data_IF_374111517946
#
_entry.id   IF_374111517946
#
_cell.length_a   1.000
_cell.length_b   1.000
_cell.length_c   1.000
_cell.angle_alpha   90.00
_cell.angle_beta   90.00
_cell.angle_gamma   90.00
#
_symmetry.space_group_name_H-M   'P 1'
#
loop_
_entity.id
_entity.type
_entity.pdbx_description
1 polymer ?
#
# COMPACT_ATOMS: atom_id res chain seq x y z
N UNK A 1 -26.62 49.13 32.27
CA UNK A 1 -27.40 48.19 32.69
C UNK A 1 -28.61 47.73 31.06
N UNK A 2 -28.03 46.92 31.01
CA UNK A 2 -28.46 46.54 29.67
C UNK A 2 -28.93 44.91 29.40
N UNK A 3 -29.96 44.05 29.94
CA UNK A 3 -29.82 42.73 30.10
C UNK A 3 -30.28 41.96 28.48
N UNK A 4 -29.59 41.50 27.94
CA UNK A 4 -29.53 40.37 26.62
C UNK A 4 -30.76 39.00 27.29
N UNK A 5 -32.16 39.48 26.72
CA UNK A 5 -32.59 37.78 26.51
C UNK A 5 -32.04 37.16 25.97
N UNK A 6 -31.84 35.59 25.95
CA UNK A 6 -31.77 34.37 25.10
C UNK A 6 -32.97 34.04 24.82
N UNK A 7 -33.46 34.25 23.82
CA UNK A 7 -34.96 33.44 23.41
C UNK A 7 -34.82 32.10 22.99
N UNK A 8 -35.53 30.82 23.63
CA UNK A 8 -35.67 29.79 23.61
C UNK A 8 -36.69 29.11 22.23
N UNK A 9 -36.54 28.62 20.83
CA UNK A 9 -37.08 28.07 20.25
C UNK A 9 -36.71 26.70 20.44
N UNK A 10 -36.98 25.46 20.81
CA UNK A 10 -37.86 24.64 20.56
C UNK A 10 -37.96 23.51 20.03
N UNK A 11 -37.65 22.38 20.90
CA UNK A 11 -37.48 21.27 20.90
C UNK A 11 -38.57 20.24 20.56
N UNK A 12 -38.49 19.88 19.69
CA UNK A 12 -39.72 18.99 19.14
C UNK A 12 -39.52 17.54 19.77
N UNK A 13 -40.08 16.83 20.74
CA UNK A 13 -39.65 15.78 21.40
C UNK A 13 -40.62 14.50 20.58
N UNK A 14 -39.86 13.74 19.74
CA UNK A 14 -40.49 12.39 19.08
C UNK A 14 -40.39 11.43 20.02
N UNK A 15 -41.49 11.04 20.80
CA UNK A 15 -41.92 10.20 21.27
C UNK A 15 -42.01 8.68 20.21
N UNK A 16 -41.15 7.74 20.25
CA UNK A 16 -41.60 6.78 19.23
C UNK A 16 -42.15 5.21 20.35
N UNK A 17 -42.89 4.81 20.80
CA UNK A 17 -43.27 3.68 21.25
C UNK A 17 -42.73 2.11 21.10
N UNK A 18 -42.37 1.38 21.86
CA UNK A 18 -41.47 0.45 22.07
C UNK A 18 -42.71 -0.68 21.76
N UNK A 19 -42.21 -1.58 20.44
CA UNK A 19 -42.84 -2.88 20.60
C UNK A 19 -42.13 -3.94 20.72
N UNK A 20 -41.61 -4.87 21.96
CA UNK A 20 -40.43 -5.89 22.52
C UNK A 20 -41.42 -7.29 21.57
N UNK A 21 -40.71 -8.00 21.12
CA UNK A 21 -40.92 -9.16 20.48
C UNK A 21 -39.89 -10.09 20.73
N UNK A 22 -39.27 -10.55 21.72
CA UNK A 22 -38.13 -11.71 21.78
C UNK A 22 -38.84 -13.41 21.80
N UNK A 23 -38.16 -13.71 21.38
CA UNK A 23 -38.02 -15.38 20.81
C UNK A 23 -37.56 -15.52 20.04
N UNK A 24 -36.00 -16.07 20.72
CA UNK A 24 -35.65 -17.61 20.21
C UNK A 24 -34.43 -17.55 21.09
N UNK A 25 -34.91 -19.17 21.77
CA UNK A 25 -33.69 -19.87 22.32
C UNK A 25 -32.40 -20.49 21.88
N UNK A 26 -31.18 -19.85 22.10
CA UNK A 26 -30.12 -20.62 22.11
C UNK A 26 -29.25 -20.79 23.27
N UNK A 27 -29.14 -22.26 23.34
CA UNK A 27 -28.62 -22.97 25.07
C UNK A 27 -27.30 -22.95 24.75
N UNK A 28 -26.42 -22.02 25.86
CA UNK A 28 -24.68 -21.79 25.36
C UNK A 28 -24.64 -23.53 26.58
N UNK A 29 -23.54 -23.97 25.66
CA UNK A 29 -23.15 -25.13 26.39
C UNK A 29 -21.92 -24.76 26.91
N UNK A 30 -21.27 -24.77 27.87
CA UNK A 30 -20.05 -24.31 28.95
C UNK A 30 -18.88 -25.18 28.51
N UNK A 31 -17.60 -24.39 27.68
CA UNK A 31 -16.80 -25.06 27.39
C UNK A 31 -15.81 -25.44 28.58
N UNK A 32 -15.31 -26.53 29.24
CA UNK A 32 -14.67 -27.18 30.00
C UNK A 32 -13.51 -27.36 29.60
N UNK A 33 -12.02 -26.40 29.43
CA UNK A 33 -10.65 -26.30 29.90
C UNK A 33 -10.38 -28.14 30.55
N UNK A 34 -9.34 -28.45 29.37
CA UNK A 34 -8.73 -29.94 30.17
C UNK A 34 -7.70 -29.39 30.90
N UNK A 35 -7.75 -30.02 32.00
CA UNK A 35 -6.42 -29.52 33.08
C UNK A 35 -4.88 -30.38 32.59
N UNK A 36 -3.92 -29.35 32.72
CA UNK A 36 -2.32 -30.00 33.34
C UNK A 36 -1.85 -30.66 32.45
N UNK A 37 -0.83 -31.07 31.82
CA UNK A 37 0.05 -31.84 32.50
C UNK A 37 1.45 -31.15 31.58
N UNK A 38 2.46 -30.61 32.58
CA UNK A 38 3.34 -29.66 32.75
C UNK A 38 4.99 -31.02 32.35
N UNK A 39 5.17 -31.01 31.09
CA UNK A 39 6.67 -31.85 30.57
C UNK A 39 7.71 -30.95 31.92
N UNK A 40 8.15 -31.18 32.59
CA UNK A 40 9.90 -31.25 33.13
C UNK A 40 10.59 -30.68 31.81
N UNK A 41 10.91 -29.06 31.73
CA UNK A 41 12.35 -28.77 31.15
C UNK A 41 13.29 -29.57 31.45
N UNK A 42 14.62 -30.07 31.24
CA UNK A 42 15.77 -30.20 31.85
C UNK A 42 16.58 -29.18 30.69
N UNK A 43 17.60 -28.50 31.38
CA UNK A 43 18.26 -27.28 30.91
C UNK A 43 19.72 -28.24 30.19
N UNK A 44 19.86 -28.42 29.28
CA UNK A 44 21.50 -28.50 29.00
C UNK A 44 21.99 -27.77 27.68
N UNK A 45 22.73 -27.14 28.08
CA UNK A 45 23.65 -25.81 27.68
C UNK A 45 24.47 -26.67 26.50
N UNK A 46 24.42 -26.32 25.40
CA UNK A 46 25.74 -26.13 24.95
C UNK A 46 25.19 -25.45 23.25
N UNK A 47 26.25 -24.19 23.29
CA UNK A 47 26.73 -23.22 22.44
C UNK A 47 27.21 -24.39 21.36
N UNK A 48 26.41 -24.39 19.96
CA UNK A 48 28.05 -24.00 18.94
C UNK A 48 27.56 -22.83 18.11
N UNK A 49 28.55 -22.17 18.23
CA UNK A 49 28.73 -21.04 17.73
C UNK A 49 29.21 -21.33 16.36
N UNK A 50 27.92 -21.66 15.44
CA UNK A 50 28.67 -22.11 13.82
C UNK A 50 27.97 -20.62 13.34
N UNK A 51 28.84 -20.05 12.31
CA UNK A 51 29.30 -19.40 11.65
C UNK A 51 28.76 -19.72 10.22
N UNK A 52 27.42 -19.43 10.13
CA UNK A 52 26.54 -19.32 9.33
C UNK A 52 27.30 -18.76 8.01
N UNK A 53 28.31 -18.99 7.63
CA UNK A 53 28.98 -18.23 6.36
C UNK A 53 27.50 -18.60 5.41
N UNK A 54 26.82 -17.97 4.86
CA UNK A 54 25.79 -18.21 3.70
C UNK A 54 26.44 -18.08 2.58
N UNK A 55 26.46 -19.18 1.92
CA UNK A 55 26.43 -19.50 0.56
C UNK A 55 25.65 -18.69 -0.60
N UNK A 56 25.87 -18.15 -1.40
CA UNK A 56 24.74 -17.41 -1.95
C UNK A 56 23.97 -18.53 -3.11
N UNK A 57 23.15 -18.91 -2.17
CA UNK A 57 22.56 -20.04 -2.77
C UNK A 57 20.62 -19.38 -2.66
N UNK A 58 20.06 -19.24 -4.09
CA UNK A 58 18.60 -19.25 -4.80
C UNK A 58 18.11 -18.20 -4.12
N UNK A 59 17.57 -16.93 -4.09
CA UNK A 59 17.26 -16.13 -3.86
C UNK A 59 16.31 -16.02 -5.11
N UNK A 60 14.74 -16.78 -5.22
CA UNK A 60 13.99 -16.42 -6.22
C UNK A 60 14.45 -15.19 -6.91
N UNK A 61 14.74 -14.95 -8.13
CA UNK A 61 14.16 -13.47 -9.25
C UNK A 61 13.07 -12.29 -9.01
N UNK A 62 13.64 -11.41 -8.00
CA UNK A 62 12.40 -10.23 -7.73
C UNK A 62 13.23 -9.00 -8.09
N UNK A 63 12.04 -7.74 -8.39
CA UNK A 63 12.25 -6.82 -8.88
C UNK A 63 11.73 -6.11 -7.29
N UNK A 64 12.54 -5.16 -7.07
CA UNK A 64 12.58 -4.24 -5.71
C UNK A 64 11.84 -2.92 -6.28
N UNK A 65 11.50 -2.65 -5.24
CA UNK A 65 10.72 -1.29 -5.46
C UNK A 65 10.85 -0.37 -4.11
N UNK A 66 10.94 0.89 -4.76
CA UNK A 66 11.33 1.98 -4.08
C UNK A 66 9.58 3.22 -4.35
N UNK A 67 8.84 2.89 -2.99
CA UNK A 67 7.98 4.12 -3.62
C UNK A 67 7.71 4.98 -2.65
N UNK A 68 7.74 6.14 -3.27
CA UNK A 68 8.01 7.35 -3.02
C UNK A 68 6.44 7.86 -2.68
N UNK A 69 5.87 8.60 -1.57
CA UNK A 69 4.92 9.05 -1.03
C UNK A 69 4.55 9.93 -1.73
N UNK A 70 3.53 10.71 -1.73
CA UNK A 70 3.36 12.15 -2.30
C UNK A 70 3.79 13.39 -1.48
N UNK A 71 3.49 13.33 -0.14
CA UNK A 71 3.71 13.54 0.97
C UNK A 71 5.13 13.47 1.57
N UNK A 72 5.68 14.72 1.83
CA UNK A 72 7.20 14.09 2.59
C UNK A 72 7.03 14.50 4.26
N UNK A 73 8.14 13.91 4.56
CA UNK A 73 8.03 13.56 6.21
C UNK A 73 8.21 15.13 6.18
N UNK A 74 7.93 15.34 7.67
CA UNK A 74 7.90 16.80 8.34
C UNK A 74 9.20 17.36 8.36
N UNK A 75 10.88 16.34 8.23
CA UNK A 75 11.71 16.85 8.01
C UNK A 75 11.99 17.28 6.49
N UNK A 76 10.99 17.51 5.48
CA UNK A 76 11.09 17.62 4.38
C UNK A 76 12.00 16.39 3.58
N UNK A 77 12.18 15.54 4.29
CA UNK A 77 12.75 13.95 2.93
C UNK A 77 11.54 13.32 2.78
N UNK A 78 11.86 13.01 1.41
CA UNK A 78 10.73 11.96 0.57
C UNK A 78 10.31 10.66 1.96
N UNK A 79 9.27 10.37 1.88
CA UNK A 79 8.67 8.89 2.81
C UNK A 79 9.02 8.24 1.45
N UNK A 80 9.59 6.68 1.92
CA UNK A 80 9.90 5.55 0.88
C UNK A 80 9.47 4.36 1.32
N UNK A 81 8.68 3.84 0.65
CA UNK A 81 8.65 2.56 1.10
C UNK A 81 8.94 1.82 0.00
N UNK A 82 9.97 0.43 0.94
CA UNK A 82 10.68 -0.67 -0.02
C UNK A 82 9.58 -1.98 -0.10
N UNK A 83 9.75 -2.11 -1.34
CA UNK A 83 8.80 -3.45 -1.75
C UNK A 83 9.63 -4.69 -2.61
N UNK A 84 9.81 -5.68 -2.78
CA UNK A 84 9.95 -7.29 -3.36
C UNK A 84 8.45 -7.65 -4.35
N UNK A 85 9.00 -7.77 -5.56
CA UNK A 85 7.42 -8.67 -6.09
C UNK A 85 8.07 -9.61 -7.32
N UNK A 86 7.84 -10.80 -7.81
CA UNK A 86 8.15 -11.59 -8.82
C UNK A 86 7.71 -10.72 -10.24
N UNK A 87 8.34 -10.58 -11.22
CA UNK A 87 8.02 -9.94 -12.46
C UNK A 87 6.91 -11.02 -13.65
N UNK A 88 6.51 -10.17 -14.21
CA UNK A 88 5.12 -10.63 -14.69
C UNK A 88 3.69 -10.38 -14.05
N UNK A 89 4.05 -9.32 -12.51
CA UNK A 89 2.93 -8.97 -12.15
C UNK A 89 2.22 -7.68 -12.94
N UNK A 90 0.70 -6.95 -12.50
CA UNK A 90 0.96 -5.67 -12.55
C UNK A 90 1.37 -5.27 -11.51
N UNK A 91 2.13 -3.74 -11.68
CA UNK A 91 2.10 -2.99 -10.82
C UNK A 91 0.95 -2.36 -9.85
N UNK A 92 -0.06 -2.33 -10.99
CA UNK A 92 -1.65 -1.76 -9.42
C UNK A 92 -1.33 -2.91 -8.38
N UNK A 93 -1.51 -4.37 -8.83
CA UNK A 93 -1.18 -5.16 -7.81
C UNK A 93 -0.85 -5.76 -6.98
N UNK A 94 0.49 -5.56 -7.50
CA UNK A 94 1.44 -4.80 -6.02
C UNK A 94 1.47 -3.96 -5.50
N UNK A 95 1.08 -2.77 -5.86
CA UNK A 95 1.22 -1.73 -5.13
C UNK A 95 -0.23 -2.08 -3.55
N UNK A 96 -1.42 -2.63 -4.12
CA UNK A 96 -2.08 -2.80 -3.40
C UNK A 96 -2.66 -3.52 -2.40
N UNK A 97 -1.56 -4.80 -2.61
CA UNK A 97 -1.33 -5.97 -2.03
C UNK A 97 -0.17 -5.43 -1.21
N UNK A 98 0.26 -4.58 -1.16
CA UNK A 98 1.56 -3.94 -0.37
C UNK A 98 1.32 -2.79 0.43
N UNK A 99 -0.22 -2.66 0.42
CA UNK A 99 -0.60 -1.12 1.40
C UNK A 99 0.03 0.05 0.98
N UNK A 100 0.67 0.10 -0.29
CA UNK A 100 0.37 1.43 -1.21
C UNK A 100 -0.57 2.11 -1.61
N UNK A 101 -0.69 3.20 -1.39
CA UNK A 101 -1.79 4.24 -1.76
C UNK A 101 -1.69 4.35 -3.44
N UNK A 102 -2.20 3.64 -4.09
CA UNK A 102 -2.12 4.30 -5.93
C UNK A 102 -3.28 5.44 -6.16
N UNK A 103 -4.35 5.50 -5.50
CA UNK A 103 -5.32 6.06 -4.97
C UNK A 103 -5.18 7.51 -4.38
N UNK A 104 -5.50 8.78 -5.05
CA UNK A 104 -5.82 10.11 -4.34
C UNK A 104 -6.82 9.54 -3.36
N UNK A 105 -7.06 10.68 -2.51
CA UNK A 105 -7.82 10.49 -1.27
C UNK A 105 -9.22 10.08 -1.36
N UNK A 106 -9.22 11.07 -3.06
CA UNK A 106 -10.68 10.95 -3.42
C UNK A 106 -11.94 10.16 -4.30
N UNK A 107 -10.25 9.29 -4.87
CA UNK A 107 -10.37 8.46 -5.77
C UNK A 107 -10.38 7.42 -5.28
N UNK A 108 -10.74 6.68 -3.98
CA UNK A 108 -11.25 5.54 -3.44
C UNK A 108 -12.31 4.90 -4.03
N UNK A 109 -12.49 3.87 -3.23
CA UNK A 109 -12.98 2.44 -4.12
C UNK A 109 -13.62 2.65 -4.70
N UNK A 110 -14.83 3.66 -5.25
CA UNK A 110 -16.18 4.20 -5.98
C UNK A 110 -15.90 4.81 -7.45
N UNK A 111 -14.73 4.71 -7.93
CA UNK A 111 -14.15 5.77 -8.83
C UNK A 111 -12.73 4.92 -9.55
N UNK A 112 -12.17 3.67 -9.03
CA UNK A 112 -11.88 3.09 -10.38
C UNK A 112 -12.19 1.76 -11.12
N UNK A 113 -11.65 1.79 -12.45
CA UNK A 113 -12.25 0.58 -13.33
C UNK A 113 -11.97 -0.51 -13.42
N UNK A 114 -11.10 -0.92 -12.38
CA UNK A 114 -10.43 -2.47 -11.87
C UNK A 114 -9.60 -2.41 -12.25
N UNK A 115 -8.42 -1.47 -12.85
CA UNK A 115 -7.97 -1.74 -13.53
C UNK A 115 -8.11 -1.98 -15.05
N UNK A 116 -9.15 -1.84 -15.62
CA UNK A 116 -9.74 -1.96 -17.07
C UNK A 116 -9.30 -0.27 -18.04
N UNK A 117 -8.07 0.63 -17.53
CA UNK A 117 -7.58 1.46 -17.73
C UNK A 117 -7.90 2.56 -18.82
N UNK A 118 -9.74 2.42 -17.90
CA UNK A 118 -10.39 4.12 -18.97
C UNK A 118 -10.81 5.02 -17.51
N UNK A 119 -10.93 4.65 -16.47
CA UNK A 119 -10.61 5.84 -15.60
C UNK A 119 -9.81 6.69 -15.11
N UNK A 120 -8.50 6.17 -15.71
CA UNK A 120 -7.16 7.43 -15.43
C UNK A 120 -7.06 7.13 -13.88
N UNK A 121 -7.31 6.80 -12.99
CA UNK A 121 -7.36 7.33 -11.63
C UNK A 121 -5.72 6.00 -11.22
N UNK A 122 -5.45 5.55 -11.64
CA UNK A 122 -4.19 4.53 -11.02
C UNK A 122 -2.44 5.27 -11.73
N UNK A 123 -2.17 6.19 -11.72
CA UNK A 123 -1.64 7.09 -12.39
C UNK A 123 -0.39 7.19 -11.24
N UNK A 124 0.93 6.75 -11.97
CA UNK A 124 1.99 6.98 -11.64
C UNK A 124 3.12 7.25 -11.89
N UNK A 125 4.55 7.99 -11.63
CA UNK A 125 5.42 8.58 -12.23
C UNK A 125 6.38 7.52 -11.60
N UNK A 126 7.11 7.21 -12.97
CA UNK A 126 8.43 6.25 -13.42
C UNK A 126 9.80 7.48 -12.99
N UNK A 127 10.58 7.17 -12.00
CA UNK A 127 11.64 7.74 -11.78
C UNK A 127 13.01 6.97 -12.42
N UNK A 128 13.26 6.13 -12.14
CA UNK A 128 14.03 4.73 -12.75
C UNK A 128 13.25 3.62 -12.58
N UNK A 129 14.21 2.59 -13.24
CA UNK A 129 13.76 1.19 -14.07
C UNK A 129 12.42 1.30 -14.98
N UNK A 130 12.10 1.94 -15.59
CA UNK A 130 11.26 2.60 -17.02
C UNK A 130 11.37 0.53 -17.70
N UNK A 131 13.18 0.39 -17.93
CA UNK A 131 13.44 -0.94 -18.05
C UNK A 131 12.51 -2.18 -18.06
N UNK A 132 12.71 -2.23 -16.80
CA UNK A 132 12.01 -3.29 -16.08
C UNK A 132 10.58 -3.37 -16.07
N UNK A 133 9.88 -2.37 -16.91
CA UNK A 133 8.17 -1.90 -17.05
C UNK A 133 8.19 -2.66 -18.49
N UNK A 134 6.76 -3.18 -18.73
CA UNK A 134 6.35 -3.20 -20.12
C UNK A 134 6.36 -1.92 -21.02
N UNK A 135 6.33 -2.10 -22.26
CA UNK A 135 6.07 -1.06 -22.84
C UNK A 135 4.27 -0.25 -22.78
N UNK A 136 4.34 1.32 -23.06
CA UNK A 136 2.95 1.72 -22.99
C UNK A 136 1.68 1.06 -24.07
N UNK A 137 0.80 0.62 -23.23
CA UNK A 137 -0.37 0.20 -24.03
C UNK A 137 -0.56 1.21 -24.61
N UNK A 138 -2.35 1.06 -25.55
CA UNK A 138 -2.58 1.92 -26.62
C UNK A 138 -3.57 2.83 -25.27
N UNK A 139 -4.02 2.27 -24.46
CA UNK A 139 -4.99 2.76 -23.47
C UNK A 139 -3.93 4.07 -22.67
N UNK A 140 -3.01 3.51 -22.62
CA UNK A 140 -1.97 4.47 -21.70
C UNK A 140 -1.80 5.59 -22.73
N UNK A 141 -1.29 5.42 -23.96
CA UNK A 141 -1.10 6.38 -24.78
C UNK A 141 -2.14 7.82 -24.85
N UNK A 142 -3.82 7.17 -24.55
CA UNK A 142 -4.82 8.00 -25.09
C UNK A 142 -5.05 8.52 -24.12
N UNK A 143 -5.04 8.38 -22.88
CA UNK A 143 -5.26 8.57 -21.69
C UNK A 143 -4.34 9.65 -20.65
N UNK A 144 -2.85 9.38 -20.82
CA UNK A 144 -1.68 10.02 -20.30
C UNK A 144 -1.40 11.05 -21.62
N UNK A 145 -2.29 11.27 -22.63
CA UNK A 145 -1.33 12.11 -24.34
C UNK A 145 -0.74 13.64 -23.59
N UNK A 146 -1.47 14.06 -22.56
CA UNK A 146 -0.75 15.52 -22.31
C UNK A 146 -0.19 15.28 -20.71
N UNK A 147 0.21 14.01 -20.27
CA UNK A 147 0.99 14.46 -19.23
C UNK A 147 2.47 13.82 -19.58
N UNK A 148 3.58 13.86 -18.59
CA UNK A 148 4.88 13.50 -18.92
C UNK A 148 5.28 12.47 -19.39
N UNK A 149 6.09 11.79 -20.02
CA UNK A 149 6.14 10.69 -20.75
C UNK A 149 6.93 9.81 -20.01
N UNK A 150 7.31 9.84 -18.43
CA UNK A 150 7.35 9.06 -17.60
C UNK A 150 5.86 8.51 -16.37
N UNK A 151 5.27 9.10 -16.80
CA UNK A 151 4.01 8.82 -16.20
C UNK A 151 3.26 7.55 -16.65
N UNK A 152 2.86 6.34 -15.92
CA UNK A 152 2.41 5.53 -16.45
C UNK A 152 1.00 5.33 -15.40
N UNK A 153 0.05 4.29 -16.32
CA UNK A 153 -0.95 3.62 -15.41
C UNK A 153 -0.37 2.26 -14.87
N UNK A 154 -0.23 2.44 -13.85
CA UNK A 154 0.10 1.27 -12.81
C UNK A 154 -1.01 -0.24 -13.41
N UNK A 155 -2.43 0.19 -13.17
CA UNK A 155 -2.59 -0.61 -13.79
C UNK A 155 -2.57 -0.91 -15.40
N UNK A 156 -2.41 -0.61 -16.05
CA UNK A 156 -1.93 -1.60 -17.45
C UNK A 156 -0.28 -2.09 -17.79
N UNK A 157 0.39 -1.05 -16.43
CA UNK A 157 1.74 -1.64 -16.60
C UNK A 157 1.86 -2.80 -15.95
N UNK A 158 3.08 -3.60 -16.81
CA UNK A 158 3.57 -5.14 -16.20
C UNK A 158 4.72 -5.02 -15.80
N UNK A 159 5.22 -5.22 -14.70
CA UNK A 159 6.73 -5.33 -14.11
C UNK A 159 7.78 -6.82 -14.80
N UNK A 160 8.44 -6.45 -15.48
CA UNK A 160 9.91 -7.63 -16.06
C UNK A 160 8.95 -8.67 -16.29
N UNK A 161 9.73 -9.71 -16.50
CA UNK A 161 9.60 -11.41 -16.47
C UNK A 161 9.75 -12.08 -15.52
N UNK A 162 9.27 -13.44 -14.93
CA UNK A 162 9.89 -13.83 -14.10
C UNK A 162 11.11 -14.24 -13.57
N UNK A 163 12.14 -14.05 -14.41
CA UNK A 163 13.49 -13.90 -14.15
C UNK A 163 14.49 -12.14 -14.14
N UNK A 164 13.73 -11.29 -14.29
CA UNK A 164 13.98 -10.26 -13.91
C UNK A 164 14.39 -9.68 -12.36
N UNK A 165 15.62 -8.86 -12.40
CA UNK A 165 15.74 -8.31 -11.32
C UNK A 165 16.44 -6.72 -11.53
N UNK A 166 16.31 -6.33 -10.13
CA UNK A 166 16.54 -4.64 -10.15
C UNK A 166 15.73 -3.75 -9.42
N UNK A 167 15.71 -2.41 -9.84
CA UNK A 167 15.33 -2.10 -8.76
C UNK A 167 14.10 -0.83 -9.68
N UNK A 168 13.36 -0.20 -9.50
CA UNK A 168 12.49 0.37 -9.83
C UNK A 168 11.79 1.48 -8.84
N UNK A 169 12.16 2.49 -9.10
CA UNK A 169 11.71 4.06 -8.29
C UNK A 169 10.46 4.30 -8.78
N UNK A 170 9.56 4.22 -8.24
CA UNK A 170 8.09 5.03 -8.06
C UNK A 170 7.48 6.12 -7.51
N UNK A 171 7.24 7.35 -7.95
CA UNK A 171 6.62 8.83 -7.48
C UNK A 171 5.09 8.16 -7.44
N UNK A 172 4.27 7.97 -6.51
CA UNK A 172 2.79 7.69 -6.24
C UNK A 172 2.10 9.23 -6.20
N UNK A 173 1.05 8.85 -6.89
CA UNK A 173 0.20 10.06 -6.87
C UNK A 173 0.75 11.25 -7.43
N UNK A 174 1.30 11.55 -8.98
CA UNK A 174 2.26 12.45 -9.34
C UNK A 174 1.30 13.88 -9.31
N UNK A 175 0.06 14.10 -9.72
CA UNK A 175 -0.54 15.14 -9.79
C UNK A 175 -1.18 15.60 -8.29
N UNK A 176 -0.97 14.72 -6.98
CA UNK A 176 -0.53 15.54 -6.14
C UNK A 176 0.14 15.40 -4.74
N UNK A 177 1.83 15.88 -6.01
CA UNK A 177 2.69 16.05 -5.27
C UNK A 177 2.96 17.48 -5.17
N UNK A 178 3.13 17.76 -3.87
CA UNK A 178 3.01 19.12 -3.29
C UNK A 178 4.11 19.89 -3.38
N UNK A 179 5.29 19.33 -3.72
CA UNK A 179 6.53 19.14 -2.89
C UNK A 179 7.70 18.67 -4.57
N UNK A 180 8.44 19.47 -4.65
CA UNK A 180 9.38 18.90 -5.84
C UNK A 180 10.35 18.26 -4.65
N UNK A 181 11.11 17.03 -5.18
CA UNK A 181 12.70 16.42 -4.48
C UNK A 181 12.92 15.86 -5.54
N UNK A 182 14.72 15.99 -5.01
CA UNK A 182 15.13 15.55 -6.18
C UNK A 182 16.15 14.07 -5.77
N UNK A 183 15.88 12.98 -6.65
CA UNK A 183 16.58 11.82 -6.37
C UNK A 183 17.76 12.18 -7.14
N UNK A 184 18.77 11.58 -5.79
CA UNK A 184 20.52 11.60 -5.98
C UNK A 184 20.52 10.36 -6.11
N UNK A 185 21.08 9.82 -7.26
CA UNK A 185 21.71 8.47 -7.61
C UNK A 185 23.14 8.73 -6.43
N UNK A 186 23.60 8.02 -5.54
CA UNK A 186 24.65 8.21 -4.96
C UNK A 186 25.78 6.83 -6.01
N UNK A 187 26.19 7.68 -7.32
CA UNK A 187 27.20 6.55 -8.34
C UNK A 187 28.04 6.60 -6.96
N UNK A 188 28.44 4.95 -6.94
CA UNK A 188 30.07 4.78 -6.04
C UNK A 188 30.97 5.48 -6.58
N UNK A 189 32.03 6.41 -6.08
CA UNK A 189 32.85 7.18 -6.48
C UNK A 189 33.75 6.01 -7.11
N UNK A 190 33.99 5.78 -8.39
CA UNK A 190 35.29 4.82 -9.23
C UNK A 190 36.99 5.60 -8.15
N UNK A 191 37.15 4.52 -7.36
CA UNK A 191 38.28 4.90 -6.87
C UNK A 191 39.84 4.36 -7.65
#
# INVERSE_FOLDING_TARGET
MGTLQLNSYGLSSFSLTQNFTSKTHKTLKPFNPPSSSRPKIKAIGTIPESQSQATPADEPPSVNFAFVNSVLLPDGTPDVHFRSACGGQKLRDIMLDSNIDLYGPYARPLLNCGGGGTCGTCIVEVIEGKELLSPRTDKEKEKLKRNPKNWRLACQTTVGKADSRGLVVIQQLPEWKAHEWTYEKELPSET
#
